data_IF_372161287259
#
_entry.id   IF_372161287259
#
_cell.length_a   1.000
_cell.length_b   1.000
_cell.length_c   1.000
_cell.angle_alpha   90.00
_cell.angle_beta   90.00
_cell.angle_gamma   90.00
#
_symmetry.space_group_name_H-M   'P 1'
#
loop_
_entity.id
_entity.type
_entity.pdbx_description
1 polymer ?
#
# COMPACT_ATOMS: atom_id res chain seq x y z
N UNK A 1 16.30 12.44 -111.37
CA UNK A 1 17.48 12.81 -109.77
C UNK A 1 16.62 12.35 -108.53
N UNK A 2 17.07 11.44 -108.20
CA UNK A 2 15.99 10.82 -107.26
C UNK A 2 16.49 11.39 -105.52
N UNK A 3 15.18 11.52 -104.93
CA UNK A 3 15.37 12.37 -103.46
C UNK A 3 14.71 11.10 -102.40
N UNK A 4 16.01 10.62 -101.84
CA UNK A 4 15.78 9.33 -100.44
C UNK A 4 14.92 10.05 -99.46
N UNK A 5 14.05 9.31 -98.89
CA UNK A 5 13.27 10.06 -97.31
C UNK A 5 14.33 9.53 -96.36
N UNK A 6 14.01 10.91 -95.55
CA UNK A 6 14.56 10.31 -94.10
C UNK A 6 14.13 9.71 -92.87
N UNK A 7 14.21 9.12 -91.95
CA UNK A 7 13.88 8.20 -91.11
C UNK A 7 13.39 8.73 -89.68
N UNK A 8 11.74 8.58 -89.74
CA UNK A 8 11.01 8.79 -88.61
C UNK A 8 11.78 8.37 -87.60
N UNK A 9 12.21 8.81 -86.47
CA UNK A 9 12.32 8.88 -84.70
C UNK A 9 11.10 8.82 -84.13
N UNK A 10 11.00 7.64 -83.86
CA UNK A 10 10.51 6.94 -82.55
C UNK A 10 10.92 7.13 -81.35
N UNK A 11 9.94 8.47 -80.68
CA UNK A 11 10.37 8.93 -79.05
C UNK A 11 8.84 7.52 -78.37
N UNK A 12 9.79 6.64 -78.01
CA UNK A 12 9.25 5.61 -77.17
C UNK A 12 9.19 6.24 -75.72
N UNK A 13 7.86 7.24 -75.48
CA UNK A 13 8.13 7.32 -73.61
C UNK A 13 7.52 6.08 -73.02
N UNK A 14 9.43 5.65 -72.52
CA UNK A 14 9.10 4.79 -70.92
C UNK A 14 8.23 5.26 -69.64
N UNK A 15 7.55 4.60 -69.92
CA UNK A 15 6.46 5.24 -68.36
C UNK A 15 6.96 4.21 -67.57
N UNK A 16 8.17 4.66 -66.74
CA UNK A 16 8.34 4.44 -65.54
C UNK A 16 7.45 4.14 -64.26
N UNK A 17 6.38 3.30 -64.56
CA UNK A 17 5.70 3.24 -63.38
C UNK A 17 6.39 2.62 -61.77
N UNK A 18 6.98 3.60 -61.25
CA UNK A 18 7.81 3.10 -59.73
C UNK A 18 6.47 2.15 -58.58
N UNK A 19 6.79 0.92 -58.76
CA UNK A 19 6.00 -0.22 -58.08
C UNK A 19 5.40 0.31 -56.30
N UNK A 20 4.49 0.76 -56.30
CA UNK A 20 4.15 1.27 -54.76
C UNK A 20 3.28 -0.07 -53.26
N UNK A 21 4.85 -1.49 -53.54
CA UNK A 21 4.39 -2.26 -52.72
C UNK A 21 5.18 -2.17 -51.43
N UNK A 22 6.55 -1.08 -51.63
CA UNK A 22 6.73 -1.65 -49.91
C UNK A 22 6.41 -0.74 -48.89
N UNK A 23 5.39 0.30 -49.06
CA UNK A 23 4.90 1.44 -48.27
C UNK A 23 3.42 0.63 -47.67
N UNK A 24 2.85 -0.07 -48.14
CA UNK A 24 1.71 -0.71 -48.00
C UNK A 24 2.16 -1.63 -46.75
N UNK A 25 3.40 -2.91 -47.62
CA UNK A 25 3.52 -3.50 -46.07
C UNK A 25 3.48 -3.07 -44.91
N UNK A 26 4.56 -1.75 -44.92
CA UNK A 26 4.85 -1.11 -43.51
C UNK A 26 3.76 -0.18 -43.01
N UNK A 27 3.22 0.17 -43.91
CA UNK A 27 1.64 0.82 -43.20
C UNK A 27 0.97 -0.29 -42.31
N UNK A 28 0.70 -1.33 -43.22
CA UNK A 28 -0.05 -2.62 -42.43
C UNK A 28 0.47 -3.28 -40.87
N UNK A 29 2.26 -3.27 -41.05
CA UNK A 29 2.86 -3.68 -40.03
C UNK A 29 3.08 -2.34 -38.66
N UNK A 30 3.62 -1.10 -39.49
CA UNK A 30 2.73 -0.34 -38.19
C UNK A 30 1.26 -0.12 -37.80
N UNK A 31 0.14 -0.41 -38.73
CA UNK A 31 -1.00 -0.23 -37.78
C UNK A 31 -1.28 -1.74 -36.66
N UNK A 32 -0.55 -2.74 -37.22
CA UNK A 32 -0.71 -3.90 -36.60
C UNK A 32 0.21 -3.63 -35.39
N UNK A 33 1.50 -3.12 -34.89
CA UNK A 33 1.67 -2.45 -34.06
C UNK A 33 0.96 -1.58 -33.00
N UNK A 34 0.42 -0.53 -33.73
CA UNK A 34 -0.56 0.28 -33.27
C UNK A 34 -1.83 -0.46 -32.42
N UNK A 35 -2.39 -1.06 -33.35
CA UNK A 35 -3.45 -1.68 -32.41
C UNK A 35 -3.13 -2.80 -31.40
N UNK A 36 -2.30 -3.25 -31.36
CA UNK A 36 -1.18 -4.07 -30.30
C UNK A 36 -1.25 -3.18 -28.66
N UNK A 37 -0.35 -1.93 -29.16
CA UNK A 37 -0.04 -0.92 -28.55
C UNK A 37 -1.66 -0.75 -27.90
N UNK A 38 -2.58 -0.49 -28.17
CA UNK A 38 -3.70 0.16 -27.81
C UNK A 38 -4.06 -1.01 -27.01
N UNK A 39 -4.41 -2.16 -27.42
CA UNK A 39 -4.99 -3.62 -26.92
C UNK A 39 -4.45 -3.63 -25.17
N UNK A 40 -2.75 -3.20 -25.76
CA UNK A 40 -2.29 -3.53 -24.40
C UNK A 40 -2.10 -1.97 -22.99
N UNK A 41 -2.47 -1.08 -23.46
CA UNK A 41 -2.94 0.27 -22.58
C UNK A 41 -4.45 -0.47 -21.95
N UNK A 42 -5.01 -0.96 -23.35
CA UNK A 42 -6.64 -1.26 -22.42
C UNK A 42 -6.41 -2.35 -21.91
N UNK A 43 -5.69 -3.40 -21.80
CA UNK A 43 -6.14 -4.36 -20.96
C UNK A 43 -5.51 -3.64 -19.55
N UNK A 44 -4.34 -2.66 -19.28
CA UNK A 44 -3.83 -2.51 -18.21
C UNK A 44 -4.82 -1.75 -17.64
N UNK A 45 -5.90 -0.92 -18.28
CA UNK A 45 -7.08 0.01 -17.74
C UNK A 45 -7.67 -0.60 -17.20
N UNK A 46 -8.09 -1.76 -17.96
CA UNK A 46 -9.30 -2.40 -17.40
C UNK A 46 -8.91 -3.29 -16.59
N UNK A 47 -7.36 -3.95 -16.67
CA UNK A 47 -7.10 -4.12 -14.82
C UNK A 47 -7.22 -3.49 -13.60
N UNK A 48 -6.91 -2.69 -13.88
CA UNK A 48 -6.84 -0.92 -12.77
C UNK A 48 -9.05 -0.77 -12.87
N UNK A 49 -9.75 -0.88 -13.78
CA UNK A 49 -10.84 -1.07 -12.86
C UNK A 49 -11.77 -2.28 -12.68
N UNK A 50 -11.03 -3.60 -12.77
CA UNK A 50 -11.15 -4.38 -12.43
C UNK A 50 -11.35 -4.47 -10.98
N UNK A 51 -9.69 -3.91 -10.45
CA UNK A 51 -9.11 -3.72 -8.96
C UNK A 51 -10.19 -2.93 -8.05
N UNK A 52 -10.37 -1.74 -8.54
CA UNK A 52 -10.79 -1.27 -8.32
C UNK A 52 -12.57 -1.37 -7.75
N UNK A 53 -13.35 -2.42 -8.84
CA UNK A 53 -14.48 -3.34 -8.41
C UNK A 53 -14.57 -4.04 -7.40
N UNK A 54 -13.26 -4.83 -7.22
CA UNK A 54 -12.87 -6.03 -6.72
C UNK A 54 -13.05 -5.37 -5.44
N UNK A 55 -11.98 -4.35 -5.04
CA UNK A 55 -12.23 -3.65 -3.48
C UNK A 55 -13.38 -2.59 -3.16
N UNK A 56 -14.16 -2.25 -3.93
CA UNK A 56 -15.66 -1.56 -3.70
C UNK A 56 -16.39 -2.97 -3.24
N UNK A 57 -16.27 -3.77 -4.15
CA UNK A 57 -17.25 -5.35 -3.86
C UNK A 57 -16.25 -5.59 -2.27
N UNK A 58 -15.65 -5.85 -2.05
CA UNK A 58 -15.10 -6.11 -0.71
C UNK A 58 -15.67 -5.36 0.72
N UNK A 59 -15.92 -3.97 0.51
CA UNK A 59 -16.66 -3.35 1.35
C UNK A 59 -17.97 -3.54 1.99
N UNK A 60 -19.03 -4.53 0.76
CA UNK A 60 -20.38 -4.75 0.85
C UNK A 60 -20.76 -6.35 1.54
N UNK A 61 -19.08 -6.80 1.59
CA UNK A 61 -18.90 -8.11 1.81
C UNK A 61 -18.72 -8.31 3.44
N UNK A 62 -17.74 -7.18 3.94
CA UNK A 62 -17.43 -7.18 4.99
C UNK A 62 -18.29 -6.61 6.26
N UNK A 63 -19.55 -5.53 5.52
CA UNK A 63 -20.58 -5.09 6.20
C UNK A 63 -21.64 -6.08 6.45
N UNK A 64 -21.62 -7.19 6.09
CA UNK A 64 -22.34 -8.64 6.76
C UNK A 64 -22.22 -9.13 8.09
N UNK A 65 -22.11 -8.67 8.58
CA UNK A 65 -21.35 -9.30 10.27
C UNK A 65 -22.83 -10.61 10.36
N UNK A 66 -22.57 -11.41 10.10
CA UNK A 66 -23.44 -12.75 10.90
C UNK A 66 -24.15 -12.76 12.06
N UNK A 67 -25.38 -12.20 12.23
CA UNK A 67 -25.95 -11.62 13.49
C UNK A 67 -26.71 -10.38 13.40
N UNK A 68 -27.98 -9.86 13.28
CA UNK A 68 -28.78 -9.53 13.47
C UNK A 68 -28.28 -7.84 14.64
N UNK A 69 -27.47 -7.09 13.67
CA UNK A 69 -27.11 -6.09 14.24
C UNK A 69 -26.91 -4.97 12.77
N UNK A 70 -27.81 -4.48 12.24
CA UNK A 70 -27.75 -3.76 10.98
C UNK A 70 -27.44 -2.43 11.52
N UNK A 71 -27.86 -2.14 13.19
CA UNK A 71 -27.89 -0.89 13.28
C UNK A 71 -26.17 -0.55 14.54
N UNK A 72 -25.27 -1.39 14.04
CA UNK A 72 -24.26 -1.45 15.31
C UNK A 72 -23.01 0.12 14.74
N UNK A 73 -23.49 0.39 13.59
CA UNK A 73 -22.74 1.65 12.87
C UNK A 73 -23.19 2.54 12.47
N UNK A 74 -24.73 2.51 12.43
CA UNK A 74 -25.38 3.71 11.30
C UNK A 74 -25.30 5.22 11.86
N UNK A 75 -25.74 5.55 12.86
CA UNK A 75 -25.43 7.39 13.59
C UNK A 75 -25.31 6.97 14.75
N UNK A 76 -24.34 8.06 14.74
CA UNK A 76 -23.53 8.27 16.67
C UNK A 76 -23.68 9.52 16.51
N UNK A 77 -23.81 10.16 17.82
CA UNK A 77 -23.75 11.32 18.50
C UNK A 77 -22.61 11.88 19.23
N UNK A 78 -21.78 12.80 18.79
CA UNK A 78 -20.45 13.05 19.18
C UNK A 78 -20.58 14.43 19.10
N UNK A 79 -20.35 15.14 20.65
CA UNK A 79 -19.99 16.72 20.50
C UNK A 79 -21.19 17.68 20.18
N UNK A 80 -22.55 16.67 20.66
CA UNK A 80 -23.79 17.86 19.89
C UNK A 80 -24.22 17.64 18.63
N UNK A 81 -23.10 16.88 17.67
CA UNK A 81 -23.21 16.94 16.28
C UNK A 81 -23.57 15.09 16.02
N UNK A 82 -24.39 15.12 14.55
CA UNK A 82 -24.80 13.90 14.26
C UNK A 82 -24.06 13.35 13.11
N UNK A 83 -23.49 11.68 13.24
CA UNK A 83 -22.32 11.21 12.78
C UNK A 83 -22.54 10.16 11.77
N UNK A 84 -22.65 9.59 10.49
CA UNK A 84 -22.99 8.58 10.08
C UNK A 84 -21.95 7.67 9.61
N UNK A 85 -21.59 6.35 9.58
CA UNK A 85 -20.41 5.26 9.06
C UNK A 85 -20.34 5.89 7.26
N UNK A 86 -18.80 6.28 7.06
CA UNK A 86 -18.99 6.66 5.75
C UNK A 86 -18.79 5.23 5.04
N UNK A 87 -19.39 4.85 4.52
CA UNK A 87 -19.22 3.36 3.79
C UNK A 87 -18.50 3.16 2.01
N UNK A 88 -18.22 4.52 1.82
CA UNK A 88 -17.00 4.42 0.39
C UNK A 88 -15.27 4.11 1.41
N UNK A 89 -15.16 4.04 2.11
CA UNK A 89 -14.13 3.78 3.35
C UNK A 89 -13.75 2.47 3.07
N UNK A 90 -12.24 2.61 2.15
CA UNK A 90 -11.58 1.26 2.32
C UNK A 90 -10.70 0.71 3.32
N UNK A 91 -10.55 -0.10 4.04
CA UNK A 91 -9.32 0.26 5.61
C UNK A 91 -8.57 -1.27 5.41
N UNK A 92 -7.57 -0.61 5.27
CA UNK A 92 -6.53 -1.83 5.00
C UNK A 92 -5.43 -1.58 6.15
N UNK A 93 -5.22 -3.21 6.66
CA UNK A 93 -4.11 -3.03 7.50
C UNK A 93 -3.25 -3.73 6.60
N UNK A 94 -1.69 -2.08 7.28
CA UNK A 94 -0.66 -3.08 6.37
C UNK A 94 0.64 -3.61 8.54
N UNK A 95 1.10 -4.39 8.21
CA UNK A 95 1.95 -5.19 9.10
C UNK A 95 2.69 -5.52 8.64
N UNK A 96 4.22 -4.82 9.47
CA UNK A 96 5.87 -4.94 9.26
C UNK A 96 5.97 -6.01 10.13
N UNK A 97 6.41 -7.28 10.14
CA UNK A 97 6.42 -8.46 10.56
C UNK A 97 8.61 -8.13 11.03
N UNK A 98 8.95 -8.55 12.40
CA UNK A 98 10.24 -8.45 12.57
C UNK A 98 11.11 -9.85 12.53
N UNK A 99 10.54 -10.40 11.59
CA UNK A 99 11.14 -11.29 11.06
C UNK A 99 11.50 -11.43 9.17
N UNK A 100 12.37 -12.51 8.93
CA UNK A 100 12.21 -12.77 7.63
C UNK A 100 11.83 -13.60 7.15
N UNK A 101 11.42 -13.75 5.79
CA UNK A 101 10.14 -14.57 5.41
C UNK A 101 10.51 -16.17 5.50
N UNK A 102 12.12 -16.32 5.06
CA UNK A 102 12.86 -17.64 5.30
C UNK A 102 13.16 -17.97 6.77
N UNK A 103 12.49 -17.37 7.97
CA UNK A 103 13.48 -17.59 9.32
C UNK A 103 11.85 -18.54 9.57
N UNK A 104 11.26 -19.82 9.64
CA UNK A 104 10.25 -20.68 10.47
C UNK A 104 10.16 -21.21 11.19
N UNK A 105 11.35 -20.60 12.23
CA UNK A 105 11.47 -21.07 13.34
C UNK A 105 10.94 -20.18 14.55
N UNK A 106 10.87 -19.12 14.07
CA UNK A 106 10.35 -17.74 14.46
C UNK A 106 9.06 -17.15 14.01
N UNK A 107 8.08 -16.75 14.38
CA UNK A 107 7.13 -16.22 13.92
C UNK A 107 6.81 -14.70 13.48
N UNK A 108 7.58 -14.20 14.55
CA UNK A 108 8.14 -12.53 14.50
C UNK A 108 6.99 -11.87 15.29
N UNK A 109 7.21 -10.65 15.46
CA UNK A 109 6.59 -9.87 16.13
C UNK A 109 5.62 -8.68 14.74
N UNK A 110 4.31 -8.07 14.97
CA UNK A 110 4.01 -6.83 14.32
C UNK A 110 4.96 -5.74 14.77
N UNK A 111 5.98 -5.21 14.52
CA UNK A 111 6.99 -4.25 14.50
C UNK A 111 6.27 -3.13 14.12
N UNK A 112 5.79 -3.16 13.01
CA UNK A 112 4.85 -1.72 12.39
C UNK A 112 3.57 -2.07 11.97
N UNK A 113 2.13 -1.46 12.48
CA UNK A 113 1.32 -1.38 12.50
C UNK A 113 0.54 0.12 11.69
N UNK A 114 -0.19 -0.09 10.91
CA UNK A 114 -0.70 0.65 10.19
C UNK A 114 -2.06 1.24 9.67
N UNK A 115 -2.78 1.32 9.82
CA UNK A 115 -4.01 1.45 8.97
C UNK A 115 -4.14 2.26 8.14
N UNK A 116 -4.77 1.82 6.72
CA UNK A 116 -4.96 3.25 5.76
C UNK A 116 -6.30 2.83 5.42
N UNK A 117 -6.82 4.15 5.65
CA UNK A 117 -8.48 4.25 5.59
C UNK A 117 -8.15 5.33 4.20
N UNK A 118 -8.99 4.50 3.06
CA UNK A 118 -9.04 5.41 1.55
C UNK A 118 -10.21 5.68 1.67
N UNK A 119 -10.81 7.02 1.25
CA UNK A 119 -12.28 7.20 0.89
C UNK A 119 -11.92 7.39 -0.54
N UNK A 120 -12.74 6.61 -1.11
CA UNK A 120 -12.77 6.34 -2.33
C UNK A 120 -13.58 7.42 -3.08
N UNK A 121 -14.22 8.77 -2.62
CA UNK A 121 -15.23 9.69 -3.17
C UNK A 121 -14.41 10.43 -3.02
N UNK A 122 -13.73 10.70 -1.76
CA UNK A 122 -13.12 12.39 -1.58
C UNK A 122 -11.40 12.10 -2.06
N UNK A 123 -11.23 10.94 -2.50
CA UNK A 123 -9.84 10.58 -3.14
C UNK A 123 -8.79 10.88 -1.72
N UNK A 124 -9.32 10.41 -0.48
CA UNK A 124 -8.25 10.81 0.08
C UNK A 124 -7.81 9.41 0.98
N UNK A 125 -6.58 9.60 1.02
CA UNK A 125 -5.79 8.50 2.42
C UNK A 125 -5.85 9.18 4.11
N UNK A 126 -5.81 8.42 4.82
CA UNK A 126 -5.55 8.74 5.92
C UNK A 126 -4.57 7.38 6.34
N UNK A 127 -3.56 7.73 7.16
CA UNK A 127 -2.60 6.71 7.37
C UNK A 127 -2.79 6.73 9.27
N UNK A 128 -3.58 5.73 9.74
CA UNK A 128 -3.16 6.10 11.34
C UNK A 128 -1.85 4.54 11.83
N UNK A 129 -0.76 5.66 12.63
CA UNK A 129 -0.55 4.60 13.22
C UNK A 129 -0.68 4.17 14.49
N UNK A 130 -0.56 2.65 15.15
CA UNK A 130 -0.77 2.01 15.99
C UNK A 130 1.01 1.90 16.33
N UNK A 131 0.91 2.22 17.73
CA UNK A 131 2.13 1.60 18.44
C UNK A 131 2.12 0.06 18.64
N UNK A 132 3.14 -0.25 18.43
CA UNK A 132 3.42 -1.99 18.87
C UNK A 132 3.21 -2.39 19.92
N UNK A 133 3.60 -1.54 21.00
CA UNK A 133 3.70 -1.51 22.48
C UNK A 133 2.18 -1.21 22.62
N UNK A 134 0.91 -1.19 22.17
CA UNK A 134 -0.82 -0.24 22.97
C UNK A 134 -1.22 -1.85 23.39
N UNK A 135 -1.42 -1.53 24.68
CA UNK A 135 -2.08 -2.47 25.02
C UNK A 135 -3.31 -2.67 24.78
N UNK A 136 -4.24 -3.93 24.58
CA UNK A 136 -5.12 -4.56 23.88
C UNK A 136 -5.56 -6.19 24.25
N UNK A 137 -6.26 -6.40 24.08
CA UNK A 137 -6.99 -7.91 23.91
C UNK A 137 -6.57 -8.44 22.45
N UNK A 138 -6.20 -9.31 22.52
CA UNK A 138 -5.50 -10.40 21.19
C UNK A 138 -6.05 -11.99 21.40
N UNK A 139 -5.95 -12.34 20.46
CA UNK A 139 -6.01 -14.00 20.73
C UNK A 139 -5.43 -14.85 20.55
N UNK A 140 -5.16 -15.69 21.15
CA UNK A 140 -4.58 -17.17 21.23
C UNK A 140 -4.76 -18.15 20.09
N UNK A 141 -4.21 -18.34 19.22
CA UNK A 141 -4.64 -19.34 18.19
C UNK A 141 -4.15 -20.60 18.48
N UNK A 142 -5.13 -21.54 18.20
CA UNK A 142 -4.31 -23.31 18.29
C UNK A 142 -3.83 -23.11 17.30
N UNK A 143 -3.47 -24.97 17.55
CA UNK A 143 -2.96 -25.35 16.62
C UNK A 143 -4.18 -25.90 14.82
N UNK A 144 -5.19 -25.81 15.84
CA UNK A 144 -6.62 -26.32 14.57
C UNK A 144 -7.06 -24.54 14.14
N UNK A 145 -6.35 -23.61 14.05
CA UNK A 145 -6.65 -22.35 13.58
C UNK A 145 -7.85 -21.77 14.51
N UNK A 146 -8.39 -22.40 15.73
CA UNK A 146 -9.15 -21.83 16.83
C UNK A 146 -9.16 -20.83 17.53
N UNK A 147 -9.61 -20.11 18.09
CA UNK A 147 -9.03 -19.16 19.22
C UNK A 147 -9.33 -19.29 20.85
N UNK A 148 -8.74 -20.35 21.46
CA UNK A 148 -9.36 -20.94 22.77
C UNK A 148 -9.05 -20.10 23.94
N UNK A 149 -8.22 -18.84 23.84
CA UNK A 149 -8.34 -17.60 24.85
C UNK A 149 -7.76 -16.66 24.55
N UNK A 150 -8.31 -15.09 25.19
CA UNK A 150 -7.90 -13.99 24.79
C UNK A 150 -6.88 -13.58 25.94
N UNK A 151 -5.70 -12.70 25.36
CA UNK A 151 -4.46 -12.19 26.35
C UNK A 151 -4.76 -11.00 26.22
N UNK A 152 -4.76 -10.15 27.44
CA UNK A 152 -4.35 -9.19 27.34
C UNK A 152 -2.75 -8.21 27.53
N UNK A 153 -2.05 -7.83 26.29
CA UNK A 153 -0.91 -7.14 26.03
C UNK A 153 -0.52 -6.15 25.11
N UNK A 154 0.50 -6.35 24.64
CA UNK A 154 0.91 -5.53 23.70
C UNK A 154 0.54 -6.39 22.46
N UNK A 155 -0.07 -5.27 21.31
CA UNK A 155 -0.52 -5.62 20.41
C UNK A 155 0.30 -6.17 19.05
N UNK A 156 1.29 -5.97 19.24
CA UNK A 156 2.73 -6.42 18.22
C UNK A 156 2.87 -8.08 18.84
N UNK A 157 2.16 -8.57 19.98
CA UNK A 157 2.31 -10.17 19.93
C UNK A 157 1.07 -10.61 19.76
N UNK A 158 -0.24 -9.87 18.78
CA UNK A 158 -1.51 -10.57 18.21
C UNK A 158 -0.84 -11.07 16.89
N UNK A 159 0.51 -10.81 16.03
CA UNK A 159 1.06 -11.94 15.11
C UNK A 159 1.73 -13.00 15.64
N UNK A 160 2.61 -12.87 16.97
CA UNK A 160 3.59 -14.17 17.36
C UNK A 160 2.47 -15.22 17.45
N UNK A 161 1.38 -15.06 18.08
CA UNK A 161 0.60 -16.48 18.88
C UNK A 161 -0.98 -15.82 17.43
N UNK A 162 -0.47 -16.34 16.35
CA UNK A 162 -1.07 -16.89 15.27
C UNK A 162 -0.56 -18.10 14.69
N UNK A 163 -1.28 -19.29 14.81
CA UNK A 163 -0.52 -20.73 13.97
C UNK A 163 -0.03 -20.51 13.00
N UNK A 164 -0.49 -19.75 12.12
CA UNK A 164 0.92 -19.66 10.43
C UNK A 164 0.62 -18.21 10.17
N UNK A 165 1.35 -17.42 9.00
CA UNK A 165 1.02 -16.15 8.68
C UNK A 165 -0.45 -15.92 8.05
N UNK A 166 -0.85 -16.50 7.68
CA UNK A 166 -2.31 -16.06 7.53
C UNK A 166 -2.91 -15.70 8.67
N UNK A 167 -3.09 -17.13 9.46
CA UNK A 167 -3.80 -16.33 10.82
C UNK A 167 -2.99 -15.64 11.88
N UNK A 168 -1.72 -15.39 11.84
CA UNK A 168 -1.02 -14.16 12.35
C UNK A 168 -1.64 -12.83 12.07
N UNK A 169 -1.68 -12.97 10.56
CA UNK A 169 -2.43 -11.93 10.57
C UNK A 169 -3.96 -11.40 10.88
N UNK A 170 -4.38 -12.46 10.15
CA UNK A 170 -6.38 -12.38 11.09
C UNK A 170 -6.13 -12.15 12.14
N UNK A 171 -5.65 -12.31 13.14
CA UNK A 171 -5.55 -12.03 14.60
C UNK A 171 -4.75 -10.62 14.76
N UNK A 172 -3.75 -10.22 14.24
CA UNK A 172 -3.44 -8.68 14.07
C UNK A 172 -5.11 -7.19 13.44
N UNK A 173 -5.61 -8.29 12.43
CA UNK A 173 -6.53 -7.33 12.10
C UNK A 173 -7.74 -7.48 13.04
N UNK A 174 -8.20 -8.55 13.65
CA UNK A 174 -8.89 -8.57 15.07
C UNK A 174 -8.33 -7.66 15.94
N UNK A 175 -6.99 -7.64 16.72
CA UNK A 175 -6.93 -6.78 17.47
C UNK A 175 -6.74 -6.05 17.39
N UNK A 176 -6.56 -5.16 15.74
CA UNK A 176 -6.90 -3.73 15.50
C UNK A 176 -8.13 -3.71 15.52
N UNK A 177 -9.22 -4.46 14.78
CA UNK A 177 -10.68 -4.07 15.06
C UNK A 177 -11.55 -3.61 16.25
N UNK A 178 -10.83 -4.92 17.12
CA UNK A 178 -11.26 -4.54 18.44
C UNK A 178 -11.16 -3.28 19.36
N UNK A 179 -9.85 -3.21 19.13
CA UNK A 179 -9.21 -1.76 19.65
C UNK A 179 -9.84 -0.17 19.51
N UNK A 180 -10.49 -0.55 18.08
CA UNK A 180 -11.20 0.46 17.25
C UNK A 180 -12.33 0.20 17.39
N UNK A 181 -12.81 -0.11 18.39
CA UNK A 181 -14.35 -0.45 19.02
C UNK A 181 -15.30 -1.50 17.86
N UNK A 182 -14.52 -2.27 16.86
CA UNK A 182 -15.05 -3.16 16.28
C UNK A 182 -15.17 -2.58 14.68
N UNK A 183 -14.39 -1.13 14.59
CA UNK A 183 -14.54 -0.71 13.10
C UNK A 183 -13.88 -2.18 11.78
N UNK A 184 -14.38 -1.56 10.74
CA UNK A 184 -14.76 -2.86 9.98
C UNK A 184 -12.62 -2.57 9.17
N UNK A 185 -12.14 -3.37 9.30
CA UNK A 185 -10.93 -4.07 8.25
C UNK A 185 -11.52 -4.61 6.97
N UNK A 186 -10.81 -4.51 5.50
CA UNK A 186 -11.48 -4.50 5.00
C UNK A 186 -10.49 -6.10 4.14
N UNK A 187 -8.79 -5.34 4.34
CA UNK A 187 -7.77 -6.54 4.28
C UNK A 187 -6.74 -6.05 5.15
N UNK A 188 -5.53 -7.15 4.77
CA UNK A 188 -4.19 -6.49 5.36
C UNK A 188 -3.57 -6.95 4.33
N UNK A 189 -2.35 -6.33 4.46
CA UNK A 189 -0.76 -6.78 3.95
C UNK A 189 0.42 -6.89 4.71
N UNK A 190 0.95 -7.98 5.08
CA UNK A 190 1.92 -8.51 5.97
C UNK A 190 2.91 -8.42 5.12
N UNK A 191 3.61 -7.59 5.61
CA UNK A 191 5.48 -7.63 5.23
C UNK A 191 6.34 -7.97 6.27
N UNK A 192 7.32 -8.94 5.11
CA UNK A 192 8.61 -9.32 6.12
C UNK A 192 9.71 -8.26 5.66
N UNK A 193 10.55 -8.57 6.93
CA UNK A 193 11.82 -7.29 7.12
C UNK A 193 13.01 -7.59 5.73
N UNK A 194 12.83 -8.47 4.89
CA UNK A 194 13.51 -8.66 3.59
C UNK A 194 12.86 -8.22 2.09
N UNK A 195 11.21 -7.58 2.55
CA UNK A 195 10.66 -6.97 1.41
C UNK A 195 10.80 -5.57 1.38
N UNK A 196 11.53 -4.93 2.74
CA UNK A 196 11.98 -3.54 2.77
C UNK A 196 13.15 -3.22 1.56
N UNK A 197 13.92 -4.20 1.41
CA UNK A 197 15.28 -3.41 0.64
C UNK A 197 14.82 -3.32 -0.78
N UNK A 198 13.73 -4.69 -1.15
CA UNK A 198 13.51 -5.01 -2.34
C UNK A 198 12.63 -3.76 -2.81
N UNK A 199 11.52 -3.13 -1.97
CA UNK A 199 10.53 -2.51 -2.20
C UNK A 199 11.32 -1.37 -2.83
N UNK A 200 12.64 -0.61 -1.84
CA UNK A 200 13.06 0.59 -1.63
C UNK A 200 14.21 0.67 -2.93
N UNK A 201 14.93 -0.42 -3.32
CA UNK A 201 15.51 -0.36 -4.57
C UNK A 201 14.63 -0.80 -5.92
N UNK A 202 13.56 -1.13 -5.77
CA UNK A 202 12.68 -1.68 -6.87
C UNK A 202 12.32 0.07 -7.52
N UNK A 203 12.24 1.10 -6.92
CA UNK A 203 11.34 2.71 -6.97
C UNK A 203 12.63 3.84 -6.83
N UNK A 204 14.07 2.95 -7.26
CA UNK A 204 14.85 3.61 -7.21
C UNK A 204 15.77 4.98 -5.89
N UNK A 205 15.36 4.27 -4.63
CA UNK A 205 15.97 4.82 -3.58
C UNK A 205 14.63 5.52 -3.00
N UNK A 206 14.79 5.64 -1.82
CA UNK A 206 13.77 6.60 -0.95
C UNK A 206 14.87 7.79 0.08
N UNK A 207 14.19 9.47 -0.70
CA UNK A 207 14.51 10.10 -0.46
C UNK A 207 14.21 10.94 1.21
N UNK A 208 14.66 10.78 2.15
CA UNK A 208 14.34 11.20 3.50
C UNK A 208 14.85 12.44 4.09
N UNK A 209 14.39 13.06 5.08
CA UNK A 209 15.01 14.31 6.13
C UNK A 209 15.21 13.89 6.96
N UNK A 210 16.80 13.84 7.34
CA UNK A 210 17.19 13.89 8.86
C UNK A 210 17.21 15.05 9.50
N UNK A 211 16.94 15.04 10.73
CA UNK A 211 16.80 16.14 11.02
C UNK A 211 17.13 15.94 13.06
N UNK A 212 16.65 16.83 13.75
CA UNK A 212 17.10 16.36 15.35
C UNK A 212 16.22 15.40 16.31
N UNK A 213 15.42 14.58 15.13
CA UNK A 213 14.65 14.16 15.45
C UNK A 213 15.12 12.61 15.51
N UNK A 214 15.93 12.67 14.54
CA UNK A 214 16.68 11.21 14.26
C UNK A 214 18.53 11.33 15.02
N UNK A 215 18.34 12.13 16.07
CA UNK A 215 19.57 12.79 16.61
C UNK A 215 20.33 11.55 17.49
N UNK A 216 19.61 10.15 17.79
CA UNK A 216 19.85 9.32 18.63
C UNK A 216 20.23 8.14 17.18
N UNK A 217 20.47 8.15 15.97
CA UNK A 217 20.75 7.31 14.82
C UNK A 217 22.12 7.52 14.61
N UNK A 218 22.95 7.19 13.76
CA UNK A 218 23.56 7.30 13.42
C UNK A 218 23.74 7.98 11.68
N UNK A 219 22.20 8.45 11.27
CA UNK A 219 22.08 8.96 10.36
C UNK A 219 22.06 10.42 10.57
N UNK A 220 22.34 11.28 11.75
CA UNK A 220 22.09 12.26 12.55
C UNK A 220 23.95 12.69 12.29
N UNK A 221 24.11 14.02 11.51
CA UNK A 221 25.24 13.94 12.08
C UNK A 221 25.39 15.92 12.23
N UNK A 222 24.72 16.12 13.59
CA UNK A 222 24.60 17.74 13.83
C UNK A 222 23.85 18.62 13.01
N UNK A 223 23.36 18.20 11.58
CA UNK A 223 22.43 19.37 10.80
C UNK A 223 21.62 18.27 9.85
N UNK A 224 20.54 18.93 9.99
CA UNK A 224 19.51 19.00 9.35
C UNK A 224 19.94 18.74 7.41
N UNK A 225 19.69 17.52 7.12
CA UNK A 225 20.12 16.90 5.63
C UNK A 225 18.81 16.02 5.00
N UNK A 226 18.71 16.13 3.52
CA UNK A 226 18.39 14.73 2.61
C UNK A 226 19.43 13.86 2.69
N UNK A 227 18.90 12.38 2.71
CA UNK A 227 19.49 11.07 2.70
C UNK A 227 18.53 10.63 1.29
N UNK A 228 18.92 9.83 0.78
CA UNK A 228 18.58 8.66 -0.42
C UNK A 228 19.28 7.54 0.69
N UNK A 229 18.49 6.52 0.59
CA UNK A 229 18.06 5.63 1.28
C UNK A 229 18.11 4.65 0.05
N UNK A 230 19.05 3.76 0.03
CA UNK A 230 19.13 2.45 -0.68
C UNK A 230 18.53 1.29 -0.07
N UNK A 231 18.38 0.01 -0.47
CA UNK A 231 17.48 -0.95 0.38
C UNK A 231 18.04 -1.19 1.48
N UNK A 232 19.89 -1.72 1.65
CA UNK A 232 20.17 -1.43 2.55
C UNK A 232 20.19 -1.00 3.86
N UNK A 233 20.46 0.92 3.62
CA UNK A 233 20.04 1.53 4.53
C UNK A 233 18.58 2.37 5.18
N UNK A 234 17.73 1.80 4.07
CA UNK A 234 16.21 2.10 4.69
C UNK A 234 16.37 0.79 5.22
N UNK A 235 16.42 -0.36 5.42
CA UNK A 235 16.47 -0.57 6.51
C UNK A 235 17.00 -0.72 7.75
N UNK A 236 17.98 -0.14 8.01
CA UNK A 236 18.78 0.25 8.98
C UNK A 236 18.24 1.38 9.47
N UNK A 237 17.55 2.17 8.73
CA UNK A 237 16.84 3.85 9.17
C UNK A 237 15.82 3.47 9.94
N UNK A 238 15.18 2.45 9.30
CA UNK A 238 13.64 1.91 10.01
C UNK A 238 13.54 1.32 11.18
N UNK A 239 14.66 0.26 11.46
CA UNK A 239 14.61 -0.11 12.53
C UNK A 239 15.71 0.81 13.82
N UNK A 240 16.38 1.69 13.23
CA UNK A 240 17.09 2.47 14.48
C UNK A 240 16.27 2.66 15.33
N UNK A 241 16.81 2.56 16.70
CA UNK A 241 16.49 3.05 18.11
C UNK A 241 16.90 3.50 18.34
N UNK A 242 16.22 4.59 18.82
CA UNK A 242 16.56 5.95 19.96
C UNK A 242 15.96 5.95 21.27
N UNK A 243 16.68 6.52 22.09
CA UNK A 243 16.15 6.67 23.40
C UNK A 243 14.90 6.40 23.48
N UNK A 244 13.93 6.77 22.58
CA UNK A 244 12.81 6.96 23.00
C UNK A 244 11.72 6.75 21.53
N UNK A 245 10.78 5.93 21.76
CA UNK A 245 9.51 5.69 20.67
C UNK A 245 9.19 6.80 19.50
N UNK A 246 8.50 8.23 20.48
CA UNK A 246 8.77 9.16 19.64
C UNK A 246 9.26 9.50 18.55
N UNK A 247 10.50 9.63 18.07
CA UNK A 247 11.23 9.84 16.99
C UNK A 247 10.77 8.62 16.12
N UNK A 248 10.70 7.30 16.42
CA UNK A 248 10.69 6.21 15.73
C UNK A 248 9.42 6.60 14.63
N UNK A 249 8.70 6.88 15.03
CA UNK A 249 7.22 7.22 14.73
C UNK A 249 7.33 8.17 13.34
N UNK A 250 7.88 8.96 13.87
CA UNK A 250 8.11 10.61 12.91
C UNK A 250 9.40 10.27 11.71
N UNK A 251 10.11 9.20 11.95
CA UNK A 251 11.27 8.42 11.35
C UNK A 251 10.50 7.71 10.10
N UNK A 252 9.34 6.79 10.49
CA UNK A 252 8.47 6.07 9.88
C UNK A 252 7.59 6.55 9.09
N UNK A 253 7.04 8.29 9.18
CA UNK A 253 6.51 8.84 8.49
C UNK A 253 7.20 9.38 7.40
N UNK A 254 8.23 9.82 7.84
CA UNK A 254 9.12 10.44 6.93
C UNK A 254 9.93 9.68 5.52
N UNK A 255 10.16 8.25 6.26
CA UNK A 255 10.37 7.14 5.35
C UNK A 255 9.27 6.92 4.38
N UNK A 256 7.78 6.69 4.88
CA UNK A 256 6.35 6.10 4.01
C UNK A 256 6.30 7.57 3.16
N UNK A 257 6.26 8.67 3.19
CA UNK A 257 6.27 10.05 2.32
C UNK A 257 7.28 9.86 1.66
N UNK A 258 8.37 9.40 1.82
CA UNK A 258 9.41 9.68 0.77
C UNK A 258 9.68 8.42 -0.50
N UNK A 259 8.86 7.13 0.51
CA UNK A 259 8.77 6.11 -0.56
C UNK A 259 7.71 6.49 -1.48
N UNK A 260 6.42 6.88 -0.97
CA UNK A 260 5.75 7.37 -1.42
C UNK A 260 5.68 8.02 -3.16
N UNK A 261 6.55 9.59 -2.57
CA UNK A 261 7.09 10.23 -3.67
C UNK A 261 7.79 9.54 -4.59
N UNK A 262 8.98 8.41 -4.09
CA UNK A 262 9.73 7.89 -4.93
C UNK A 262 9.17 6.94 -5.93
N UNK A 263 8.11 5.85 -5.47
CA UNK A 263 7.04 5.20 -6.25
C UNK A 263 6.07 6.25 -7.38
N UNK A 264 5.82 7.30 -6.64
CA UNK A 264 5.15 8.34 -7.90
C UNK A 264 5.77 8.67 -9.16
N UNK A 265 7.22 8.98 -9.02
CA UNK A 265 8.26 9.02 -9.65
C UNK A 265 8.67 7.81 -11.12
N UNK A 266 8.23 6.72 -10.07
CA UNK A 266 9.30 5.53 -10.77
C UNK A 266 7.77 5.25 -11.46
N UNK A 267 6.66 4.92 -11.10
CA UNK A 267 5.56 4.56 -11.87
C UNK A 267 5.38 5.74 -13.08
N UNK A 268 5.28 6.55 -12.99
CA UNK A 268 5.60 7.84 -13.89
C UNK A 268 6.31 7.47 -15.17
N UNK A 269 6.87 6.90 -14.74
CA UNK A 269 8.51 6.28 -15.72
C UNK A 269 8.22 5.05 -16.63
N UNK A 270 7.40 3.68 -15.51
CA UNK A 270 7.53 2.97 -15.90
C UNK A 270 5.72 2.35 -14.93
N UNK A 271 4.70 2.32 -15.85
CA UNK A 271 3.12 2.13 -15.61
C UNK A 271 3.38 0.65 -15.05
N UNK A 272 4.26 -0.42 -15.38
CA UNK A 272 4.21 -1.70 -15.55
C UNK A 272 4.53 -1.94 -14.17
N UNK A 273 5.30 -1.21 -13.30
CA UNK A 273 6.36 -1.40 -12.15
C UNK A 273 5.26 -1.79 -10.92
N UNK A 274 3.93 -0.86 -10.94
CA UNK A 274 3.11 -1.80 -9.90
C UNK A 274 2.69 -3.55 -9.81
N UNK A 275 2.39 -3.28 -11.11
CA UNK A 275 2.17 -4.99 -11.29
C UNK A 275 3.53 -5.81 -10.75
N UNK A 276 4.36 -5.05 -11.66
CA UNK A 276 6.00 -6.32 -10.96
C UNK A 276 6.11 -6.17 -9.59
N UNK A 277 5.56 -5.00 -8.77
CA UNK A 277 6.46 -4.92 -7.58
C UNK A 277 5.71 -5.79 -6.70
N UNK A 278 4.03 -5.95 -7.25
CA UNK A 278 3.05 -7.16 -6.59
C UNK A 278 3.82 -8.47 -6.96
N UNK A 279 4.28 -8.60 -7.74
CA UNK A 279 4.22 -9.85 -8.14
C UNK A 279 5.48 -10.33 -7.48
N UNK A 280 6.97 -9.47 -7.43
CA UNK A 280 7.67 -9.99 -6.81
C UNK A 280 7.29 -9.51 -5.14
N UNK A 281 6.50 -8.65 -4.27
CA UNK A 281 6.40 -9.00 -3.33
C UNK A 281 5.97 -10.25 -2.76
N UNK A 282 5.09 -11.22 -3.42
CA UNK A 282 4.38 -12.26 -2.87
C UNK A 282 5.59 -13.79 -2.31
N UNK A 283 6.78 -12.97 -2.48
CA UNK A 283 7.81 -13.96 -1.67
C UNK A 283 8.00 -13.17 -0.47
N UNK A 284 7.65 -12.13 -0.55
CA UNK A 284 8.14 -11.14 0.96
C UNK A 284 6.83 -10.51 2.08
N UNK A 285 5.87 -11.46 1.39
CA UNK A 285 4.52 -10.66 2.12
C UNK A 285 3.34 -11.80 1.86
N UNK A 286 2.56 -11.56 2.74
CA UNK A 286 1.29 -12.42 3.18
C UNK A 286 -0.30 -11.50 2.99
N UNK A 287 -0.92 -11.37 2.11
CA UNK A 287 -2.23 -10.86 1.96
C UNK A 287 -3.54 -11.43 1.41
N UNK A 288 -4.52 -10.84 2.08
CA UNK A 288 -5.69 -11.29 1.03
C UNK A 288 -6.11 -10.19 -0.05
N UNK A 289 -5.27 -9.12 -0.50
CA UNK A 289 -5.68 -8.92 -1.06
C UNK A 289 -5.21 -9.08 -2.70
N UNK A 290 -6.07 -8.84 -3.80
CA UNK A 290 -5.93 -9.62 -4.93
C UNK A 290 -5.07 -8.53 -5.57
N UNK A 291 -4.16 -9.49 -6.66
CA UNK A 291 -2.56 -8.64 -7.28
C UNK A 291 -3.89 -7.03 -8.27
N UNK A 292 -4.86 -7.07 -8.37
CA UNK A 292 -5.42 -5.88 -9.86
C UNK A 292 -5.93 -5.08 -8.59
N UNK A 293 -5.98 -5.45 -7.36
CA UNK A 293 -6.53 -4.53 -6.09
C UNK A 293 -5.59 -3.66 -5.65
N UNK A 294 -4.63 -4.68 -5.51
CA UNK A 294 -3.26 -3.62 -4.93
C UNK A 294 -2.24 -2.90 -6.66
N UNK A 295 -2.88 -3.07 -7.33
CA UNK A 295 -2.48 -2.40 -8.80
C UNK A 295 -3.27 -1.19 -8.35
N UNK A 296 -4.22 -0.94 -8.81
CA UNK A 296 -5.34 0.10 -8.53
C UNK A 296 -4.97 0.87 -7.40
N UNK A 297 -4.81 0.34 -6.16
CA UNK A 297 -4.19 0.98 -5.07
C UNK A 297 -3.05 1.85 -5.30
N UNK A 298 -2.35 1.21 -5.97
CA UNK A 298 -0.65 1.51 -6.61
C UNK A 298 -0.44 2.62 -7.70
N UNK A 299 -2.10 2.76 -8.23
CA UNK A 299 -1.85 3.98 -9.32
C UNK A 299 -2.40 4.99 -9.24
N UNK A 300 -3.65 5.02 -8.78
CA UNK A 300 -5.16 5.95 -8.22
C UNK A 300 -4.14 6.31 -6.63
N UNK A 301 -4.74 5.81 -5.77
CA UNK A 301 -4.92 6.07 -4.24
C UNK A 301 -3.02 7.00 -3.98
N UNK A 302 -2.65 6.25 -4.37
CA UNK A 302 -0.83 6.84 -4.64
C UNK A 302 -0.64 8.54 -4.75
N UNK A 303 -1.18 8.89 -5.79
CA UNK A 303 -1.91 10.58 -6.37
C UNK A 303 -2.83 11.44 -5.45
N UNK A 304 -3.71 10.25 -4.05
CA UNK A 304 -4.60 10.96 -3.62
C UNK A 304 -3.88 12.06 -2.43
N UNK A 305 -4.54 12.93 -1.55
CA UNK A 305 -4.15 13.53 -0.43
C UNK A 305 -3.74 12.49 1.00
N UNK A 306 -2.67 12.63 0.99
CA UNK A 306 -2.41 11.90 2.46
C UNK A 306 -2.30 12.41 4.00
N UNK A 307 -3.04 11.95 4.96
CA UNK A 307 -2.98 12.63 5.99
C UNK A 307 -2.54 11.52 6.99
N UNK A 308 -1.60 11.76 7.68
CA UNK A 308 -1.08 10.83 8.98
C UNK A 308 -1.89 11.00 10.47
N UNK A 309 -2.21 9.96 11.00
CA UNK A 309 -3.15 10.15 12.42
C UNK A 309 -2.40 9.61 13.39
N UNK A 310 -1.92 10.19 14.83
CA UNK A 310 -1.90 9.70 15.54
C UNK A 310 -2.59 9.57 16.51
N UNK A 311 -2.75 8.75 17.43
CA UNK A 311 -3.33 8.38 18.31
C UNK A 311 -2.73 8.63 19.65
N UNK A 312 -3.20 9.23 20.16
CA UNK A 312 -2.58 9.44 21.94
C UNK A 312 -2.93 8.91 22.94
N UNK A 313 -2.04 8.91 24.10
CA UNK A 313 -2.04 8.00 25.16
C UNK A 313 -0.42 8.10 25.95
N UNK A 314 -0.19 7.25 26.60
CA UNK A 314 0.54 7.27 27.74
C UNK A 314 1.79 6.11 27.56
N UNK A 315 2.96 6.42 27.34
CA UNK A 315 4.02 5.20 27.88
C UNK A 315 4.52 4.77 28.85
N UNK A 316 4.25 3.76 29.33
CA UNK A 316 4.98 3.50 30.62
C UNK A 316 5.61 2.31 30.62
N UNK A 317 5.91 1.48 31.76
CA UNK A 317 6.82 0.40 32.02
C UNK A 317 5.74 -0.21 32.71
N UNK A 318 5.75 -1.74 32.19
CA UNK A 318 4.77 -2.99 33.15
C UNK A 318 5.82 -3.93 33.45
N UNK A 319 6.10 -4.69 34.51
CA UNK A 319 7.02 -6.02 34.09
C UNK A 319 8.34 -6.04 33.28
N UNK A 320 9.07 -4.70 33.01
CA UNK A 320 10.31 -4.42 32.43
C UNK A 320 9.99 -4.02 30.79
N UNK A 321 8.88 -4.06 30.16
CA UNK A 321 8.05 -3.44 29.32
C UNK A 321 7.83 -2.41 28.83
N UNK A 322 7.70 -2.02 27.59
CA UNK A 322 7.39 -0.45 27.70
C UNK A 322 5.91 -1.13 26.75
N UNK A 323 4.96 -0.01 27.57
CA UNK A 323 3.42 -0.33 27.30
C UNK A 323 3.20 1.57 26.68
N UNK A 324 1.92 1.16 26.12
CA UNK A 324 1.50 2.23 25.57
C UNK A 324 -0.02 2.13 25.73
N UNK A 325 -0.51 2.84 26.75
CA UNK A 325 -2.41 2.92 26.79
C UNK A 325 -3.11 4.55 26.02
N UNK A 326 -3.22 3.66 25.34
CA UNK A 326 -4.25 4.94 24.56
C UNK A 326 -5.51 5.95 25.62
N UNK A 327 -5.52 6.71 25.25
CA UNK A 327 -6.12 7.75 25.39
C UNK A 327 -7.39 7.72 25.03
N UNK A 328 -8.54 7.53 25.54
CA UNK A 328 -9.79 6.93 25.21
C UNK A 328 -10.69 7.82 24.97
N UNK A 329 -10.72 8.97 25.26
CA UNK A 329 -11.13 10.41 24.38
C UNK A 329 -10.55 10.55 23.19
N UNK A 330 -9.27 10.63 22.98
CA UNK A 330 -8.86 10.70 21.60
C UNK A 330 -8.97 9.32 20.41
N UNK A 331 -9.12 8.78 21.11
CA UNK A 331 -9.14 7.33 20.29
C UNK A 331 -10.50 7.16 19.92
N UNK A 332 -11.63 8.14 20.16
CA UNK A 332 -13.25 8.28 20.02
C UNK A 332 -13.10 9.46 18.91
N UNK A 333 -12.42 10.38 19.03
CA UNK A 333 -11.87 11.07 18.25
C UNK A 333 -11.29 11.11 16.95
N UNK A 334 -10.42 9.93 17.05
CA UNK A 334 -9.73 9.75 15.80
C UNK A 334 -10.80 8.53 14.94
N UNK A 335 -11.76 7.74 16.00
CA UNK A 335 -12.33 7.33 14.90
C UNK A 335 -13.69 7.72 14.25
N UNK A 336 -14.18 8.44 14.65
CA UNK A 336 -14.70 9.42 14.42
C UNK A 336 -14.80 10.29 13.17
N UNK A 337 -13.42 10.78 13.08
CA UNK A 337 -12.37 11.86 12.15
C UNK A 337 -12.81 10.31 10.92
N UNK A 338 -11.88 9.79 11.51
CA UNK A 338 -11.45 8.74 10.31
C UNK A 338 -12.34 8.01 9.47
N UNK A 339 -13.56 7.41 10.58
CA UNK A 339 -14.90 6.09 9.95
C UNK A 339 -16.35 7.20 9.83
N UNK A 340 -16.33 8.05 10.20
CA UNK A 340 -17.62 8.49 10.21
C UNK A 340 -17.81 10.17 9.30
N UNK A 341 -19.11 10.43 8.49
CA UNK A 341 -19.25 11.81 8.35
C UNK A 341 -20.46 12.54 8.75
N UNK A 342 -19.99 14.16 9.77
CA UNK A 342 -20.99 14.43 9.23
C UNK A 342 -22.47 15.28 9.31
N UNK A 343 -23.65 14.41 9.19
CA UNK A 343 -24.56 14.23 8.90
C UNK A 343 -25.48 15.68 9.34
#
# INVERSE_FOLDING_TARGET
>A
MTAMPTPEENNELSTNTKKPIKHKKLIIVLSLILVFIIALVSSFFIMVKIGEIRLKNSLVSSVKVEGDSEEKFDVIYHNGKKYKYNENLINLLLIGVDADNKDKEYQGQADALYLVSIDTVKNKVKITGISRNTMCNFGMVGIDGEVYSTEYGQICLAFAYGNDDIQSSENCVNAVSDLLYGMPINGYYTLYLDAIAKLVDSVGGVEVSVDKNDVDTKFYTGNSKSLILDGKTAYSYIQARGNSNAPRVERHKKFITGFINSAKRSIAKDLTLPFKLANEMKKYSVTDIDITSAVYLATEAINWDIEFVNIKGEYGIEDGWETFTVDDADLKDVIIGNFYIEI
#
